data_IF_767028113828
#
_entry.id   IF_767028113828
#
_cell.length_a   1.000
_cell.length_b   1.000
_cell.length_c   1.000
_cell.angle_alpha   90.00
_cell.angle_beta   90.00
_cell.angle_gamma   90.00
#
_symmetry.space_group_name_H-M   'P 1'
#
loop_
_entity.id
_entity.type
_entity.pdbx_description
1 polymer ?
#
# COMPACT_ATOMS: atom_id res chain seq x y z
N UNK A 1 -49.30 -18.87 10.30
CA UNK A 1 -49.63 -18.03 9.23
C UNK A 1 -49.67 -16.90 9.47
N UNK A 2 -48.05 -16.10 9.11
CA UNK A 2 -47.91 -15.31 8.38
C UNK A 2 -46.24 -15.21 8.09
N UNK A 3 -46.29 -15.50 6.98
CA UNK A 3 -44.78 -15.73 6.08
C UNK A 3 -43.48 -14.04 5.92
N UNK A 4 -43.08 -13.64 6.60
CA UNK A 4 -42.13 -12.41 6.26
C UNK A 4 -41.02 -12.79 4.98
N UNK A 5 -41.47 -13.05 3.97
CA UNK A 5 -40.54 -13.34 2.77
C UNK A 5 -40.00 -11.79 3.07
N UNK A 6 -38.50 -11.71 3.36
CA UNK A 6 -37.72 -10.52 3.49
C UNK A 6 -37.06 -10.87 2.14
N UNK A 7 -37.80 -9.93 1.16
CA UNK A 7 -36.97 -9.36 0.20
C UNK A 7 -35.67 -9.34 0.26
N UNK A 8 -34.79 -10.31 -0.96
CA UNK A 8 -34.03 -10.09 -1.37
C UNK A 8 -33.65 -8.85 -2.40
N UNK A 9 -32.32 -8.41 -2.30
CA UNK A 9 -31.56 -7.63 -3.15
C UNK A 9 -30.94 -7.53 -3.99
N UNK A 10 -31.52 -8.15 -4.64
CA UNK A 10 -31.09 -8.79 -6.46
C UNK A 10 -30.22 -7.28 -6.65
N UNK A 11 -28.74 -7.69 -6.69
CA UNK A 11 -28.01 -6.33 -7.77
C UNK A 11 -28.64 -6.30 -9.13
N UNK A 12 -28.83 -4.88 -9.06
CA UNK A 12 -29.01 -4.96 -10.24
C UNK A 12 -28.29 -5.42 -11.38
N UNK A 13 -28.80 -5.83 -12.57
CA UNK A 13 -27.47 -6.40 -13.64
C UNK A 13 -26.91 -5.67 -14.04
N UNK A 14 -26.36 -4.54 -14.06
CA UNK A 14 -25.27 -3.23 -14.50
C UNK A 14 -24.33 -3.33 -13.48
N UNK A 15 -24.33 -3.41 -12.36
CA UNK A 15 -23.56 -3.92 -10.93
C UNK A 15 -22.73 -5.43 -11.03
N UNK A 16 -23.12 -5.93 -11.46
CA UNK A 16 -23.01 -7.90 -11.80
C UNK A 16 -21.22 -7.75 -12.30
N UNK A 17 -21.16 -6.85 -13.51
CA UNK A 17 -19.24 -6.78 -13.64
C UNK A 17 -18.70 -6.00 -12.79
N UNK A 18 -19.47 -5.18 -12.01
CA UNK A 18 -18.38 -4.23 -11.16
C UNK A 18 -18.02 -5.41 -9.71
N UNK A 19 -19.16 -6.07 -9.29
CA UNK A 19 -19.10 -7.33 -8.48
C UNK A 19 -18.34 -8.12 -8.78
N UNK A 20 -18.34 -9.07 -9.99
CA UNK A 20 -17.43 -9.88 -10.64
C UNK A 20 -15.69 -9.59 -10.33
N UNK A 21 -15.89 -8.14 -10.76
CA UNK A 21 -13.91 -7.82 -10.81
C UNK A 21 -13.50 -7.74 -9.36
N UNK A 22 -14.46 -7.11 -8.41
CA UNK A 22 -14.19 -6.92 -6.78
C UNK A 22 -13.88 -7.89 -6.31
N UNK A 23 -14.76 -8.90 -6.53
CA UNK A 23 -14.23 -10.93 -6.48
C UNK A 23 -12.94 -11.48 -7.17
N UNK A 24 -13.22 -10.95 -8.32
CA UNK A 24 -11.83 -11.81 -9.05
C UNK A 24 -10.47 -10.46 -8.29
N UNK A 25 -10.51 -9.41 -7.67
CA UNK A 25 -9.20 -8.82 -6.96
C UNK A 25 -9.24 -9.46 -5.57
N UNK A 26 -9.89 -9.58 -5.04
CA UNK A 26 -10.22 -10.04 -3.59
C UNK A 26 -10.31 -12.08 -2.98
N UNK A 27 -10.73 -12.19 -3.97
CA UNK A 27 -11.06 -14.02 -3.57
C UNK A 27 -10.38 -14.54 -4.57
N UNK A 28 -10.17 -14.08 -5.90
CA UNK A 28 -8.96 -15.50 -6.56
C UNK A 28 -7.91 -15.70 -6.64
N UNK A 29 -7.13 -14.86 -5.91
CA UNK A 29 -5.69 -15.16 -5.29
C UNK A 29 -6.48 -16.51 -4.25
N UNK A 30 -7.03 -16.24 -3.57
CA UNK A 30 -7.16 -17.43 -2.52
C UNK A 30 -7.69 -18.52 -2.73
N UNK A 31 -8.65 -18.70 -4.20
CA UNK A 31 -9.19 -19.99 -4.98
C UNK A 31 -7.95 -20.39 -5.66
N UNK A 32 -7.01 -19.53 -5.98
CA UNK A 32 -6.00 -19.72 -7.03
C UNK A 32 -4.71 -20.43 -6.14
N UNK A 33 -4.80 -20.31 -4.92
CA UNK A 33 -3.45 -20.43 -3.96
C UNK A 33 -3.56 -21.82 -3.34
N UNK A 34 -5.49 -22.21 -2.92
CA UNK A 34 -6.04 -23.53 -2.21
C UNK A 34 -5.55 -24.46 -3.36
N UNK A 35 -6.33 -24.07 -4.90
CA UNK A 35 -5.91 -25.11 -5.75
C UNK A 35 -4.46 -25.50 -6.40
N UNK A 36 -3.91 -24.82 -6.21
CA UNK A 36 -2.30 -24.51 -6.15
C UNK A 36 -1.86 -25.97 -5.39
N UNK A 37 -2.40 -25.69 -4.12
CA UNK A 37 -1.69 -26.52 -2.81
C UNK A 37 -2.29 -27.90 -2.94
N UNK A 38 -3.16 -28.23 -4.13
CA UNK A 38 -3.95 -29.98 -4.02
C UNK A 38 -2.90 -29.93 -5.79
N UNK A 39 -3.12 -29.16 -6.71
CA UNK A 39 -2.37 -29.61 -7.63
C UNK A 39 -1.07 -29.54 -8.01
N UNK A 40 -0.32 -28.80 -6.94
CA UNK A 40 1.35 -28.45 -7.09
C UNK A 40 1.39 -26.97 -7.55
N UNK A 41 2.73 -26.31 -7.54
CA UNK A 41 3.15 -25.18 -8.35
C UNK A 41 2.96 -25.41 -9.69
N UNK A 42 3.84 -26.50 -10.12
CA UNK A 42 3.16 -26.82 -11.69
C UNK A 42 2.36 -26.84 -12.31
N UNK A 43 1.21 -26.88 -11.84
CA UNK A 43 -0.24 -26.46 -12.34
C UNK A 43 -0.91 -24.95 -12.09
N UNK A 44 0.38 -24.23 -11.34
CA UNK A 44 -0.17 -22.89 -11.10
C UNK A 44 -1.18 -21.97 -12.36
N UNK A 45 -0.87 -22.22 -13.59
CA UNK A 45 -1.44 -21.98 -14.84
C UNK A 45 -3.07 -22.38 -14.58
N UNK A 46 -2.76 -23.91 -14.36
CA UNK A 46 -4.77 -24.79 -14.16
C UNK A 46 -5.39 -24.03 -13.34
N UNK A 47 -4.69 -23.93 -12.40
CA UNK A 47 -5.66 -22.97 -11.02
C UNK A 47 -5.90 -21.99 -11.27
N UNK A 48 -5.20 -20.98 -11.78
CA UNK A 48 -5.80 -19.98 -12.22
C UNK A 48 -6.79 -19.34 -13.45
N UNK A 49 -6.50 -20.59 -14.62
CA UNK A 49 -7.86 -21.08 -15.47
C UNK A 49 -9.16 -21.39 -15.19
N UNK A 50 -8.64 -22.29 -14.00
CA UNK A 50 -10.15 -23.00 -13.52
C UNK A 50 -10.86 -21.47 -12.45
N UNK A 51 -10.07 -20.45 -12.25
CA UNK A 51 -10.54 -19.46 -11.44
C UNK A 51 -11.31 -18.04 -12.32
N UNK A 52 -10.67 -18.60 -13.23
CA UNK A 52 -11.07 -17.41 -14.46
C UNK A 52 -12.37 -18.09 -15.28
N UNK A 53 -12.60 -19.26 -15.65
CA UNK A 53 -13.65 -20.05 -16.03
C UNK A 53 -14.75 -19.97 -14.67
N UNK A 54 -14.67 -20.28 -13.46
CA UNK A 54 -15.58 -20.03 -12.73
C UNK A 54 -16.17 -18.76 -12.67
N UNK A 55 -15.29 -17.32 -12.58
CA UNK A 55 -16.13 -16.06 -12.47
C UNK A 55 -16.48 -15.55 -13.96
N UNK A 56 -15.63 -16.27 -15.52
CA UNK A 56 -17.11 -16.33 -16.65
C UNK A 56 -18.25 -16.61 -16.52
N UNK A 57 -18.47 -17.91 -15.87
CA UNK A 57 -19.63 -18.57 -15.34
C UNK A 57 -20.45 -17.36 -14.60
N UNK A 58 -19.75 -16.78 -13.51
CA UNK A 58 -20.42 -15.61 -12.78
C UNK A 58 -21.18 -14.98 -13.52
N UNK A 59 -20.70 -14.68 -14.41
CA UNK A 59 -20.57 -13.10 -15.03
C UNK A 59 -22.25 -13.68 -16.51
N UNK A 60 -22.18 -14.95 -16.72
CA UNK A 60 -23.53 -15.57 -17.61
C UNK A 60 -24.07 -16.11 -16.47
N UNK A 61 -24.36 -16.14 -15.56
CA UNK A 61 -25.05 -17.00 -14.44
C UNK A 61 -25.93 -15.87 -14.01
N UNK A 62 -25.69 -14.75 -12.92
CA UNK A 62 -25.79 -14.42 -12.23
C UNK A 62 -26.54 -12.99 -12.63
N UNK A 63 -26.90 -12.71 -13.78
CA UNK A 63 -27.65 -11.91 -14.25
C UNK A 63 -29.02 -12.24 -14.65
N UNK A 64 -28.99 -13.87 -14.67
CA UNK A 64 -30.68 -14.23 -14.85
C UNK A 64 -31.15 -15.29 -13.30
N UNK A 65 -30.21 -15.92 -12.48
CA UNK A 65 -30.41 -16.70 -11.49
C UNK A 65 -30.48 -15.89 -9.85
N UNK A 66 -30.03 -14.51 -10.41
CA UNK A 66 -29.36 -13.50 -9.31
C UNK A 66 -28.45 -13.56 -8.36
N UNK A 67 -27.64 -12.95 -7.54
CA UNK A 67 -26.42 -12.67 -7.34
C UNK A 67 -26.04 -13.92 -5.80
N UNK A 68 -25.33 -15.55 -5.76
CA UNK A 68 -25.48 -15.86 -4.76
C UNK A 68 -25.46 -15.25 -2.92
N UNK A 69 -25.91 -16.16 -1.93
CA UNK A 69 -25.94 -15.10 -0.88
C UNK A 69 -24.61 -14.74 -0.18
N UNK A 70 -23.52 -15.71 -0.85
CA UNK A 70 -21.84 -15.75 -0.68
C UNK A 70 -21.33 -15.74 -1.70
N UNK A 71 -21.36 -14.96 -2.89
CA UNK A 71 -20.37 -14.97 -3.87
C UNK A 71 -18.91 -15.70 -3.82
N UNK A 72 -18.12 -15.31 -2.56
CA UNK A 72 -16.90 -16.10 -2.54
C UNK A 72 -16.74 -17.16 -2.65
N UNK A 73 -17.70 -18.02 -1.91
CA UNK A 73 -18.14 -19.38 -1.72
C UNK A 73 -18.09 -20.34 -3.15
N UNK A 74 -19.16 -19.27 -3.81
CA UNK A 74 -19.72 -19.81 -5.52
C UNK A 74 -18.61 -20.26 -5.93
N UNK A 75 -17.59 -18.93 -5.86
CA UNK A 75 -16.43 -19.38 -7.05
C UNK A 75 -15.86 -20.30 -6.45
N UNK A 76 -15.59 -20.92 -5.23
CA UNK A 76 -14.87 -21.69 -4.71
C UNK A 76 -15.29 -23.02 -5.25
N UNK A 77 -16.88 -23.03 -4.93
CA UNK A 77 -17.36 -24.10 -4.98
C UNK A 77 -17.30 -24.58 -6.99
N UNK A 78 -17.94 -23.25 -7.98
CA UNK A 78 -17.61 -23.83 -9.11
C UNK A 78 -16.44 -24.03 -9.45
N UNK A 79 -15.45 -23.55 -9.03
CA UNK A 79 -13.51 -23.75 -9.31
C UNK A 79 -13.60 -25.30 -8.90
N UNK A 80 -14.13 -25.44 -7.61
CA UNK A 80 -13.50 -26.73 -7.23
C UNK A 80 -14.54 -28.19 -8.50
N UNK A 81 -15.43 -27.79 -8.52
CA UNK A 81 -16.09 -28.74 -9.72
C UNK A 81 -15.75 -28.96 -10.73
N UNK A 82 -15.27 -27.99 -11.63
CA UNK A 82 -14.44 -27.56 -12.19
C UNK A 82 -12.97 -28.03 -12.27
N UNK A 83 -12.33 -28.68 -11.34
CA UNK A 83 -11.35 -29.23 -11.04
C UNK A 83 -11.57 -30.40 -10.98
N UNK A 84 -12.43 -30.92 -9.92
CA UNK A 84 -12.86 -32.52 -10.30
C UNK A 84 -13.03 -32.78 -11.53
N UNK A 85 -14.07 -32.26 -12.30
CA UNK A 85 -14.40 -32.59 -13.86
C UNK A 85 -12.84 -32.77 -14.42
N UNK A 86 -11.97 -31.90 -14.50
CA UNK A 86 -10.67 -31.97 -15.27
C UNK A 86 -9.74 -33.23 -14.60
N UNK A 87 -9.61 -33.67 -13.31
CA UNK A 87 -9.02 -34.84 -12.66
C UNK A 87 -9.68 -35.78 -13.52
N UNK A 88 -10.92 -36.11 -13.41
CA UNK A 88 -11.52 -37.24 -14.02
C UNK A 88 -11.11 -37.52 -15.41
N UNK A 89 -10.95 -35.93 -15.97
CA UNK A 89 -10.89 -36.47 -17.47
C UNK A 89 -9.34 -36.72 -18.03
N UNK A 90 -8.12 -36.08 -17.53
CA UNK A 90 -7.27 -36.04 -17.24
C UNK A 90 -6.17 -37.58 -17.32
N UNK A 91 -5.77 -37.58 -18.16
CA UNK A 91 -4.92 -38.78 -17.97
C UNK A 91 -3.70 -38.67 -17.15
N UNK A 92 -3.46 -37.61 -17.07
CA UNK A 92 -2.23 -37.22 -16.29
C UNK A 92 -2.33 -37.19 -14.16
N UNK A 93 -3.03 -36.94 -14.15
CA UNK A 93 -4.21 -36.93 -12.65
C UNK A 93 -4.27 -38.62 -12.33
N UNK A 94 -4.22 -39.85 -13.05
CA UNK A 94 -4.97 -41.13 -12.84
C UNK A 94 -4.53 -41.40 -11.61
N UNK A 95 -3.06 -41.32 -11.38
CA UNK A 95 -2.84 -42.26 -10.00
C UNK A 95 -2.74 -41.79 -9.11
N UNK A 96 -3.23 -40.02 -9.15
CA UNK A 96 -3.62 -39.23 -7.61
C UNK A 96 -5.13 -38.73 -8.07
N UNK A 97 -5.82 -39.39 -8.75
CA UNK A 97 -7.12 -39.02 -8.89
C UNK A 97 -8.08 -38.99 -7.47
N UNK A 98 -7.77 -40.47 -6.81
CA UNK A 98 -8.49 -40.32 -5.60
C UNK A 98 -8.10 -39.69 -4.14
N UNK A 99 -7.16 -39.49 -4.26
CA UNK A 99 -6.15 -38.08 -3.04
C UNK A 99 -6.88 -37.08 -3.48
N UNK A 100 -6.56 -36.22 -4.82
CA UNK A 100 -6.79 -35.31 -5.37
C UNK A 100 -8.16 -34.91 -5.17
N UNK A 101 -9.12 -35.80 -5.55
CA UNK A 101 -10.77 -35.38 -5.26
C UNK A 101 -11.12 -35.45 -4.05
N UNK A 102 -10.62 -36.12 -3.10
CA UNK A 102 -10.34 -36.38 -1.86
C UNK A 102 -10.63 -35.20 -1.42
N UNK A 103 -9.38 -34.25 -1.55
CA UNK A 103 -8.80 -33.39 -1.01
C UNK A 103 -9.78 -31.79 -1.14
N UNK A 104 -10.16 -32.01 -2.46
CA UNK A 104 -11.28 -31.75 -3.06
C UNK A 104 -12.77 -31.28 -2.50
N UNK A 105 -12.72 -32.50 -2.08
CA UNK A 105 -14.28 -32.76 -1.83
C UNK A 105 -14.10 -33.14 0.18
N UNK A 106 -13.19 -32.61 0.72
CA UNK A 106 -13.05 -32.44 2.17
C UNK A 106 -13.42 -31.75 2.68
N UNK A 107 -13.55 -30.56 1.53
CA UNK A 107 -14.24 -29.27 1.85
C UNK A 107 -15.58 -28.87 1.78
N UNK A 108 -16.54 -30.19 1.28
CA UNK A 108 -18.08 -29.91 1.34
C UNK A 108 -17.87 -30.47 2.83
N UNK A 109 -17.94 -31.13 3.59
CA UNK A 109 -17.96 -31.57 4.67
C UNK A 109 -18.02 -30.50 5.66
N UNK A 110 -17.15 -29.91 5.44
CA UNK A 110 -16.59 -28.91 6.67
C UNK A 110 -17.20 -27.22 6.49
N UNK A 111 -18.54 -27.05 5.42
CA UNK A 111 -19.08 -26.32 5.68
C UNK A 111 -19.96 -25.32 7.01
N UNK A 112 -19.95 -26.35 7.74
CA UNK A 112 -20.55 -26.33 8.95
C UNK A 112 -19.94 -25.88 10.03
N UNK A 113 -18.35 -25.57 9.82
CA UNK A 113 -17.67 -25.24 10.65
C UNK A 113 -16.51 -23.90 9.91
N UNK A 114 -16.71 -22.92 11.04
CA UNK A 114 -16.11 -21.46 10.19
C UNK A 114 -15.06 -21.65 10.25
N UNK A 115 -14.22 -21.86 11.74
CA UNK A 115 -12.68 -21.24 11.66
C UNK A 115 -11.64 -22.15 11.21
N UNK A 116 -11.58 -23.12 10.79
CA UNK A 116 -10.46 -24.06 10.17
C UNK A 116 -10.35 -23.62 8.79
N UNK A 117 -11.88 -23.66 8.17
CA UNK A 117 -11.24 -22.92 6.60
C UNK A 117 -10.93 -22.01 6.25
N UNK A 118 -10.94 -20.93 6.90
CA UNK A 118 -10.62 -19.41 7.23
C UNK A 118 -8.79 -19.15 7.31
N UNK A 119 -8.54 -20.03 8.30
CA UNK A 119 -7.10 -20.77 8.69
C UNK A 119 -6.54 -21.32 7.41
N UNK A 120 -6.63 -22.58 6.81
CA UNK A 120 -6.50 -23.14 5.92
C UNK A 120 -6.55 -22.23 4.55
N UNK A 121 -7.01 -21.09 3.94
CA UNK A 121 -7.09 -20.03 3.39
C UNK A 121 -5.76 -19.26 3.04
N UNK A 122 -5.94 -18.91 4.65
CA UNK A 122 -4.72 -18.19 5.24
C UNK A 122 -3.32 -18.30 4.91
N UNK A 123 -3.01 -19.67 5.29
CA UNK A 123 -1.79 -20.45 5.14
C UNK A 123 -1.47 -21.20 3.73
N UNK A 124 -2.43 -21.09 2.76
CA UNK A 124 -2.09 -21.27 1.59
C UNK A 124 -1.98 -20.12 0.71
N UNK A 125 -2.46 -18.51 1.08
CA UNK A 125 -1.94 -17.58 0.67
C UNK A 125 -0.79 -17.47 1.04
N UNK A 126 -0.27 -17.94 2.18
CA UNK A 126 1.05 -17.40 2.55
C UNK A 126 2.04 -18.08 1.96
N UNK A 127 2.17 -19.57 1.61
CA UNK A 127 2.41 -20.86 0.94
C UNK A 127 2.60 -20.00 -0.47
N UNK A 128 1.60 -19.05 -0.83
CA UNK A 128 1.66 -18.89 -2.37
C UNK A 128 2.55 -17.39 -2.40
N UNK A 129 2.59 -16.53 -1.01
CA UNK A 129 3.92 -15.71 -1.05
C UNK A 129 5.21 -16.04 -1.14
N UNK A 130 5.65 -16.89 -0.90
CA UNK A 130 6.72 -17.48 -0.38
C UNK A 130 7.35 -17.95 -2.46
N UNK A 131 6.16 -18.55 -2.70
CA UNK A 131 6.16 -18.99 -4.28
C UNK A 131 6.25 -17.74 -4.74
N UNK A 132 5.12 -17.10 -4.89
CA UNK A 132 5.64 -15.24 -5.79
C UNK A 132 6.87 -14.73 -5.57
N UNK A 133 7.70 -14.97 -4.16
CA UNK A 133 8.76 -14.13 -4.18
C UNK A 133 10.01 -14.98 -4.28
N UNK A 134 9.60 -16.19 -4.44
CA UNK A 134 11.11 -17.07 -4.62
C UNK A 134 12.46 -16.69 -5.32
N UNK A 135 13.73 -16.30 -4.68
CA UNK A 135 14.72 -15.87 -5.26
C UNK A 135 15.57 -16.12 -6.60
N UNK A 136 15.02 -17.51 -7.07
CA UNK A 136 15.40 -18.08 -8.53
C UNK A 136 14.85 -16.77 -9.18
N UNK A 137 13.72 -15.84 -9.33
CA UNK A 137 13.00 -14.84 -10.09
C UNK A 137 13.57 -13.80 -9.24
N UNK A 138 14.15 -12.85 -10.42
CA UNK A 138 13.91 -11.71 -10.63
C UNK A 138 12.78 -10.32 -9.44
N UNK A 139 13.77 -9.66 -8.99
CA UNK A 139 12.62 -9.01 -8.16
C UNK A 139 11.45 -8.32 -8.83
N UNK A 140 11.44 -7.77 -9.77
CA UNK A 140 10.17 -7.27 -10.42
C UNK A 140 9.52 -8.13 -11.00
N UNK A 141 10.32 -9.38 -11.22
CA UNK A 141 9.24 -10.86 -11.76
C UNK A 141 8.14 -10.91 -10.71
N UNK A 142 9.25 -10.82 -9.02
CA UNK A 142 8.47 -11.18 -8.03
C UNK A 142 7.19 -10.46 -8.02
N UNK A 143 7.00 -9.34 -7.39
CA UNK A 143 6.44 -8.01 -7.75
C UNK A 143 5.16 -8.91 -8.35
N UNK A 144 5.75 -8.32 -10.11
CA UNK A 144 4.62 -9.03 -11.30
C UNK A 144 3.87 -10.15 -10.96
N UNK A 145 4.23 -11.16 -10.36
CA UNK A 145 3.64 -12.10 -10.38
C UNK A 145 3.14 -12.49 -8.93
N UNK A 146 2.87 -11.45 -7.89
CA UNK A 146 2.46 -11.09 -6.92
C UNK A 146 0.99 -10.22 -7.28
N UNK A 147 1.16 -9.46 -7.55
CA UNK A 147 0.25 -8.59 -8.39
C UNK A 147 -1.04 -9.43 -8.95
N UNK A 148 -0.19 -10.45 -9.67
CA UNK A 148 -1.29 -11.11 -10.49
C UNK A 148 -1.83 -12.16 -9.92
N UNK A 149 -1.07 -13.09 -8.32
CA UNK A 149 -1.76 -14.14 -8.30
C UNK A 149 -2.35 -13.86 -6.88
N UNK A 150 -1.50 -13.33 -5.89
CA UNK A 150 -2.50 -12.33 -4.67
C UNK A 150 -3.42 -11.25 -4.86
N UNK A 151 -3.12 -10.72 -5.68
CA UNK A 151 -3.66 -9.24 -5.46
C UNK A 151 -4.97 -9.31 -6.87
N UNK A 152 -4.55 -10.19 -7.86
CA UNK A 152 -5.38 -10.57 -8.86
C UNK A 152 -5.87 -9.29 -9.83
N UNK A 153 -4.33 -8.73 -9.98
CA UNK A 153 -4.04 -7.59 -11.25
C UNK A 153 -3.93 -8.02 -12.45
N UNK A 154 -4.47 -7.39 -13.59
CA UNK A 154 -4.96 -7.72 -14.55
C UNK A 154 -2.89 -7.26 -15.50
N UNK A 155 -2.51 -8.12 -16.91
CA UNK A 155 -1.70 -7.53 -16.88
C UNK A 155 -1.35 -6.04 -17.25
N UNK A 156 -2.87 -5.15 -18.34
CA UNK A 156 -2.52 -4.17 -18.32
C UNK A 156 -2.94 -2.99 -16.99
N UNK A 157 -3.06 -3.40 -15.54
CA UNK A 157 -2.72 -2.45 -14.62
C UNK A 157 -1.50 -3.25 -13.87
N UNK A 158 -0.75 -4.15 -13.99
CA UNK A 158 0.56 -4.43 -13.57
C UNK A 158 1.44 -3.39 -14.79
N UNK A 159 1.22 -3.66 -16.34
CA UNK A 159 1.94 -2.46 -17.00
C UNK A 159 2.05 -0.84 -16.52
N UNK A 160 0.54 -0.43 -15.87
CA UNK A 160 0.47 0.84 -15.43
C UNK A 160 1.24 0.86 -14.35
N UNK A 161 1.14 -0.46 -13.15
CA UNK A 161 1.83 -0.12 -11.77
C UNK A 161 3.49 -0.08 -12.00
N UNK A 162 4.12 -0.95 -13.08
CA UNK A 162 5.51 -1.08 -13.01
C UNK A 162 6.52 -0.14 -14.64
N UNK A 163 5.66 0.31 -14.64
CA UNK A 163 5.47 1.29 -16.06
C UNK A 163 6.70 0.68 -17.09
N UNK A 164 5.46 -0.55 -17.29
CA UNK A 164 6.12 -1.35 -18.18
C UNK A 164 5.24 -1.67 -19.05
N UNK A 165 5.67 -1.66 -20.78
CA UNK A 165 4.43 -2.12 -21.62
C UNK A 165 4.08 -4.01 -21.05
N UNK A 166 2.79 -3.66 -21.86
CA UNK A 166 1.92 -5.05 -21.37
C UNK A 166 2.68 -6.23 -21.76
N UNK A 167 3.23 -6.44 -23.29
CA UNK A 167 4.34 -7.14 -23.44
C UNK A 167 5.08 -7.71 -22.84
N UNK A 168 5.58 -6.54 -22.10
CA UNK A 168 6.74 -6.86 -21.10
C UNK A 168 6.24 -7.50 -20.05
N UNK A 169 5.23 -7.60 -19.50
CA UNK A 169 4.63 -7.82 -18.31
C UNK A 169 4.11 -9.04 -18.38
N UNK A 170 3.33 -9.32 -19.67
CA UNK A 170 3.08 -10.86 -20.05
C UNK A 170 4.35 -11.96 -20.12
N UNK A 171 5.31 -11.71 -20.82
CA UNK A 171 6.86 -12.23 -20.85
C UNK A 171 7.37 -12.58 -19.45
N UNK A 172 7.21 -11.96 -18.70
CA UNK A 172 7.70 -11.62 -17.02
C UNK A 172 7.01 -12.27 -17.01
N UNK A 173 6.01 -12.41 -16.88
CA UNK A 173 4.94 -13.65 -15.42
C UNK A 173 4.86 -15.04 -16.54
N UNK A 174 5.21 -14.93 -17.92
CA UNK A 174 5.34 -16.25 -18.39
C UNK A 174 7.06 -17.11 -17.95
N UNK A 175 7.62 -16.39 -18.11
CA UNK A 175 9.23 -16.94 -17.74
C UNK A 175 9.28 -16.82 -16.16
N UNK A 176 8.36 -16.27 -15.53
CA UNK A 176 8.63 -16.30 -14.08
C UNK A 176 7.94 -17.50 -13.36
N UNK A 177 6.84 -17.83 -14.21
CA UNK A 177 6.09 -19.24 -13.87
C UNK A 177 6.95 -20.17 -14.70
N UNK A 178 7.31 -19.95 -15.52
CA UNK A 178 8.68 -21.32 -16.30
C UNK A 178 10.09 -21.77 -15.18
N UNK A 179 10.14 -21.18 -14.87
CA UNK A 179 11.68 -20.78 -13.83
C UNK A 179 10.96 -21.50 -12.60
N UNK A 180 9.51 -21.26 -11.81
CA UNK A 180 9.40 -21.82 -10.38
C UNK A 180 9.07 -22.77 -10.91
N UNK A 181 8.29 -23.14 -12.23
CA UNK A 181 7.83 -24.68 -12.45
C UNK A 181 8.97 -25.79 -12.53
N UNK A 182 9.84 -25.26 -13.35
CA UNK A 182 11.74 -25.91 -13.64
C UNK A 182 12.22 -25.89 -12.63
N UNK A 183 12.39 -25.29 -11.59
CA UNK A 183 12.80 -25.41 -10.01
C UNK A 183 11.90 -26.09 -9.51
N UNK A 184 11.10 -26.67 -9.81
CA UNK A 184 10.14 -27.80 -8.60
C UNK A 184 9.97 -27.04 -7.23
N UNK A 185 9.77 -25.78 -7.43
CA UNK A 185 9.44 -24.65 -6.22
C UNK A 185 8.51 -25.13 -4.86
N UNK A 186 8.94 -25.62 -4.21
CA UNK A 186 7.56 -26.23 -3.34
C UNK A 186 6.63 -25.59 -2.51
N UNK A 187 5.62 -25.84 -2.62
CA UNK A 187 4.18 -25.03 -1.98
C UNK A 187 4.11 -25.19 -0.52
N UNK A 188 5.44 -24.25 0.22
CA UNK A 188 5.62 -24.66 1.78
C UNK A 188 6.01 -23.22 2.00
N UNK A 189 5.93 -23.28 3.45
CA UNK A 189 6.60 -21.63 3.97
C UNK A 189 7.91 -22.25 4.29
N UNK A 190 9.19 -21.80 3.83
CA UNK A 190 10.21 -21.51 4.04
C UNK A 190 10.99 -22.42 5.79
N UNK A 191 11.76 -22.99 6.24
CA UNK A 191 12.10 -23.07 7.33
C UNK A 191 13.56 -23.20 7.88
N UNK A 192 13.84 -23.04 8.87
CA UNK A 192 15.21 -22.74 9.68
C UNK A 192 15.56 -21.42 8.82
N UNK A 193 16.86 -21.50 8.13
CA UNK A 193 17.87 -20.08 7.83
C UNK A 193 17.28 -19.77 6.92
N UNK A 194 17.02 -20.42 5.79
CA UNK A 194 16.20 -19.85 4.46
C UNK A 194 14.90 -19.15 4.60
N UNK A 195 14.32 -19.61 5.78
CA UNK A 195 13.02 -18.41 5.80
C UNK A 195 13.37 -16.73 6.03
N UNK A 196 14.52 -16.30 6.70
CA UNK A 196 15.13 -15.01 7.34
C UNK A 196 14.90 -14.49 6.27
N UNK A 197 16.71 -14.98 5.03
CA UNK A 197 16.13 -14.20 3.63
C UNK A 197 15.08 -14.43 2.74
N UNK A 198 13.78 -15.28 2.41
CA UNK A 198 12.91 -15.29 1.81
C UNK A 198 12.15 -14.47 2.64
N UNK A 199 11.69 -14.30 3.50
CA UNK A 199 10.87 -13.36 4.22
C UNK A 199 11.28 -11.86 3.96
N UNK A 200 12.94 -11.56 3.90
CA UNK A 200 12.66 -10.56 3.72
C UNK A 200 12.26 -9.96 1.98
N UNK A 201 12.55 -11.01 1.19
CA UNK A 201 12.31 -10.49 -0.06
C UNK A 201 10.71 -10.24 -0.12
N UNK A 202 9.57 -11.53 0.65
CA UNK A 202 8.35 -11.17 0.74
C UNK A 202 8.19 -9.54 1.44
N UNK A 203 8.62 -9.17 2.20
CA UNK A 203 8.35 -7.68 3.00
C UNK A 203 9.13 -6.72 1.80
N UNK A 204 10.14 -6.89 1.18
CA UNK A 204 10.19 -5.79 0.39
C UNK A 204 9.21 -6.00 -0.86
N UNK A 205 8.64 -6.72 -1.36
CA UNK A 205 7.40 -7.13 -2.61
C UNK A 205 6.52 -6.36 -2.13
N UNK A 206 5.89 -6.69 -0.67
CA UNK A 206 4.67 -6.14 -0.26
C UNK A 206 5.08 -4.37 0.15
N UNK A 207 6.32 -3.97 0.64
CA UNK A 207 6.73 -2.63 0.57
C UNK A 207 6.53 -2.11 -0.80
N UNK A 208 7.14 -2.78 -1.75
CA UNK A 208 6.85 -2.29 -3.17
C UNK A 208 5.27 -1.97 -3.26
N UNK A 209 4.74 -3.04 -3.42
CA UNK A 209 3.07 -2.90 -3.50
C UNK A 209 2.37 -1.65 -2.86
N UNK A 210 2.82 -1.55 -1.28
CA UNK A 210 2.54 -0.75 -0.75
C UNK A 210 2.31 0.70 -1.63
N UNK A 211 3.76 1.27 -1.68
CA UNK A 211 4.22 1.96 -2.26
C UNK A 211 3.69 2.20 -3.86
N UNK A 212 2.93 1.58 -4.49
CA UNK A 212 2.77 1.72 -5.57
C UNK A 212 1.15 2.40 -5.58
N UNK A 213 0.43 1.61 -4.76
CA UNK A 213 -0.71 1.91 -3.82
C UNK A 213 -0.64 3.68 -3.43
N UNK A 214 0.55 3.70 -2.56
CA UNK A 214 0.39 5.12 -1.77
C UNK A 214 0.75 6.11 -2.81
N UNK A 215 1.70 5.76 -3.75
CA UNK A 215 2.09 7.03 -4.53
C UNK A 215 1.92 6.50 -6.05
N UNK A 216 0.76 6.12 -6.58
CA UNK A 216 0.78 6.15 -8.07
C UNK A 216 1.61 6.40 -8.89
N UNK A 217 2.44 5.39 -9.36
CA UNK A 217 3.01 6.52 -10.88
C UNK A 217 2.89 6.85 -12.14
N UNK A 218 1.57 6.31 -11.95
CA UNK A 218 0.44 7.13 -13.14
C UNK A 218 -0.98 6.75 -13.17
N UNK A 219 -1.62 7.19 -13.60
CA UNK A 219 -3.18 7.37 -14.08
C UNK A 219 -4.06 8.53 -13.75
N UNK A 220 -5.14 8.90 -13.95
CA UNK A 220 -5.76 9.72 -13.60
C UNK A 220 -6.21 9.66 -11.73
N UNK A 221 -5.69 8.83 -11.22
CA UNK A 221 -5.50 8.67 -9.74
C UNK A 221 -4.61 8.82 -8.92
N UNK A 222 -4.01 9.70 -8.34
CA UNK A 222 -2.34 9.54 -7.69
C UNK A 222 -2.58 8.49 -6.20
N UNK A 223 -3.67 7.71 -5.99
CA UNK A 223 -4.04 6.90 -4.93
C UNK A 223 -4.90 5.78 -5.45
N UNK A 224 -4.19 4.66 -4.88
CA UNK A 224 -5.12 3.52 -5.15
C UNK A 224 -5.10 2.54 -4.02
N UNK A 225 -6.11 3.27 -3.41
CA UNK A 225 -6.12 2.50 -1.85
C UNK A 225 -6.51 1.36 -1.96
N UNK A 226 -6.63 0.68 -2.90
CA UNK A 226 -7.09 -0.92 -2.97
C UNK A 226 -5.69 -1.82 -2.75
N UNK A 227 -4.62 -1.09 -3.55
CA UNK A 227 -3.68 -1.74 -2.84
C UNK A 227 -2.77 -1.39 -2.12
N UNK A 228 -2.78 -0.62 -1.64
CA UNK A 228 -2.58 -0.20 0.25
C UNK A 228 -3.14 -1.39 1.10
N UNK A 229 -4.49 -1.13 1.12
CA UNK A 229 -4.92 -2.33 1.77
C UNK A 229 -4.54 -3.57 1.74
N UNK A 230 -4.67 -4.61 0.44
CA UNK A 230 -4.08 -5.59 0.28
C UNK A 230 -2.96 -5.64 0.45
N UNK A 231 -1.43 -4.53 0.60
CA UNK A 231 -0.35 -5.15 1.11
C UNK A 231 -0.06 -5.02 2.71
N UNK A 232 -1.36 -4.27 3.30
CA UNK A 232 -1.65 -4.20 4.35
C UNK A 232 -2.31 -5.63 5.18
N UNK A 233 -3.60 -5.89 4.26
CA UNK A 233 -3.76 -7.88 4.57
C UNK A 233 -2.99 -8.68 4.59
N UNK A 234 -1.86 -8.41 3.62
CA UNK A 234 -1.26 -9.73 3.49
C UNK A 234 0.25 -9.57 4.74
N UNK A 235 0.40 -8.53 4.61
CA UNK A 235 1.39 -8.06 5.57
C UNK A 235 0.93 -8.48 6.70
N UNK A 236 -0.46 -8.45 7.52
CA UNK A 236 -1.20 -8.92 8.46
C UNK A 236 -1.20 -10.34 8.49
N UNK A 237 -0.97 -11.25 7.61
CA UNK A 237 -1.20 -12.75 7.64
C UNK A 237 0.32 -13.24 7.89
N UNK A 238 1.25 -12.31 7.46
CA UNK A 238 2.62 -12.51 8.18
C UNK A 238 2.78 -12.76 9.87
N UNK A 239 2.12 -11.41 10.37
CA UNK A 239 2.00 -11.30 11.83
C UNK A 239 1.26 -12.53 12.82
N UNK A 240 -0.27 -12.72 11.85
CA UNK A 240 -0.79 -13.67 12.35
C UNK A 240 0.13 -15.21 12.90
N UNK A 241 1.04 -15.60 11.67
CA UNK A 241 1.63 -16.35 11.62
C UNK A 241 2.36 -16.68 12.30
N UNK A 242 3.33 -17.95 13.28
CA UNK A 242 3.68 -18.08 14.02
C UNK A 242 5.50 -18.01 14.00
N UNK A 243 5.26 -18.34 12.59
CA UNK A 243 6.82 -18.70 11.77
C UNK A 243 7.50 -17.62 11.53
N UNK A 244 6.32 -16.64 10.59
CA UNK A 244 6.58 -15.31 9.95
C UNK A 244 6.40 -14.16 10.81
N UNK A 245 6.28 -14.32 12.15
CA UNK A 245 6.03 -13.35 13.66
C UNK A 245 7.52 -13.06 14.23
N UNK A 246 7.86 -11.88 13.80
CA UNK A 246 8.88 -10.98 13.98
C UNK A 246 8.66 -9.70 13.87
N UNK A 247 9.98 -8.77 14.49
CA UNK A 247 9.96 -7.11 14.45
C UNK A 247 9.81 -6.73 13.67
N UNK A 248 10.68 -7.30 12.42
CA UNK A 248 10.76 -6.32 11.18
C UNK A 248 9.18 -6.47 10.07
N UNK A 249 8.72 -7.34 10.57
CA UNK A 249 7.49 -7.57 10.00
C UNK A 249 6.23 -6.56 10.63
N UNK A 250 6.24 -6.53 12.00
CA UNK A 250 5.48 -5.40 12.77
C UNK A 250 5.72 -4.17 12.57
N UNK A 251 7.09 -3.97 12.00
CA UNK A 251 7.54 -2.36 11.66
C UNK A 251 7.26 -2.19 10.56
N UNK A 252 7.16 -3.23 9.41
CA UNK A 252 6.70 -3.16 8.30
C UNK A 252 4.94 -2.81 7.98
N UNK A 253 4.61 -3.90 8.74
CA UNK A 253 2.56 -3.61 9.15
C UNK A 253 2.29 -1.77 9.63
N UNK A 254 3.12 -1.73 10.73
CA UNK A 254 3.49 -0.49 11.31
C UNK A 254 3.40 1.02 10.59
N UNK A 255 4.51 0.73 9.76
CA UNK A 255 4.22 1.54 8.47
C UNK A 255 3.42 1.49 7.87
N UNK A 256 2.96 0.75 7.24
CA UNK A 256 1.60 0.62 6.15
C UNK A 256 0.47 1.38 6.89
N UNK A 257 0.37 0.84 8.53
CA UNK A 257 -0.97 1.65 8.70
C UNK A 257 -0.88 2.96 8.99
N UNK A 258 0.18 3.58 9.43
CA UNK A 258 0.41 5.27 9.58
C UNK A 258 0.26 5.61 8.34
N UNK A 259 0.98 5.29 7.40
CA UNK A 259 0.70 6.38 6.19
C UNK A 259 -0.87 5.80 5.20
N UNK A 260 -0.97 4.60 5.62
CA UNK A 260 -2.75 4.40 5.18
C UNK A 260 -3.58 5.07 5.76
N UNK A 261 -3.30 5.43 6.93
CA UNK A 261 -3.90 6.40 8.15
C UNK A 261 -4.20 7.77 7.51
N UNK A 262 -3.71 8.28 6.82
CA UNK A 262 -3.72 9.55 5.96
C UNK A 262 -4.08 9.68 4.74
N UNK A 263 -4.36 8.68 3.90
CA UNK A 263 -5.02 8.49 2.31
C UNK A 263 -6.62 9.74 2.53
N UNK A 264 -7.15 9.78 3.79
CA UNK A 264 -8.55 10.35 3.26
C UNK A 264 -8.24 11.66 3.07
N UNK A 265 -7.01 12.50 4.33
CA UNK A 265 -6.67 13.61 3.74
C UNK A 265 -5.68 14.05 2.94
N UNK A 266 -5.36 12.75 1.87
CA UNK A 266 -4.40 13.13 1.13
C UNK A 266 -4.42 14.28 -0.21
N UNK A 267 -5.91 14.54 -0.38
CA UNK A 267 -6.54 15.22 -1.55
C UNK A 267 -7.43 15.74 -1.18
N UNK A 268 -7.16 17.13 -1.53
CA UNK A 268 -8.56 17.87 -1.57
C UNK A 268 -10.17 17.31 -2.35
N UNK A 269 -10.89 18.18 -2.25
CA UNK A 269 -12.24 18.09 -3.01
C UNK A 269 -12.15 17.74 -3.90
N UNK A 270 -11.16 18.48 -5.16
CA UNK A 270 -10.63 18.66 -6.52
C UNK A 270 -10.05 17.18 -6.77
N UNK A 271 -9.42 16.47 -5.66
CA UNK A 271 -8.46 15.31 -6.41
C UNK A 271 -7.02 15.95 -6.20
N UNK A 272 -6.41 17.39 -5.80
CA UNK A 272 -5.19 17.84 -5.98
C UNK A 272 -4.87 17.11 -4.58
N UNK A 273 -3.32 17.15 -4.89
CA UNK A 273 -2.39 16.68 -3.66
C UNK A 273 -2.34 17.83 -2.54
N UNK A 274 -2.47 17.41 -1.22
CA UNK A 274 -2.38 18.18 -0.38
C UNK A 274 -0.83 17.33 0.09
N UNK A 275 0.31 19.03 1.01
CA UNK A 275 1.33 18.56 1.40
C UNK A 275 1.30 18.80 3.01
N UNK A 276 1.89 17.56 3.84
CA UNK A 276 1.76 17.33 4.84
C UNK A 276 1.43 18.11 5.94
N UNK A 277 1.97 19.93 5.77
CA UNK A 277 1.62 20.85 6.29
C UNK A 277 0.01 20.96 5.99
N UNK A 278 -0.55 20.96 4.69
CA UNK A 278 -1.96 21.22 4.68
C UNK A 278 -3.03 19.94 4.87
N UNK A 279 -2.87 19.22 5.17
CA UNK A 279 -3.84 17.51 5.70
C UNK A 279 -4.41 18.25 6.81
N UNK A 280 -5.50 18.01 6.58
CA UNK A 280 -6.46 18.13 8.19
C UNK A 280 -6.20 16.32 8.68
N UNK A 281 -5.63 16.68 9.51
CA UNK A 281 -4.96 15.67 10.58
C UNK A 281 -6.73 15.12 11.49
N UNK A 282 -7.84 15.75 11.30
CA UNK A 282 -8.89 15.37 11.96
C UNK A 282 -9.69 14.38 11.20
N UNK A 283 -9.54 14.18 10.04
CA UNK A 283 -9.48 13.36 8.44
C UNK A 283 -8.97 11.81 8.52
N UNK A 284 -7.68 11.83 9.66
CA UNK A 284 -7.11 10.00 9.83
C UNK A 284 -7.57 9.84 10.54
N UNK A 285 -7.27 8.60 9.86
CA UNK A 285 -7.74 7.02 10.35
C UNK A 285 -7.35 7.23 11.77
N UNK A 286 -7.70 7.28 13.16
CA UNK A 286 -7.16 7.44 14.14
C UNK A 286 -7.32 5.56 14.61
N UNK A 287 -8.22 4.86 14.16
CA UNK A 287 -8.47 3.44 14.17
C UNK A 287 -6.99 2.57 13.66
N UNK A 288 -6.12 3.08 12.35
CA UNK A 288 -5.59 2.79 11.79
C UNK A 288 -4.02 3.06 12.48
N UNK A 289 -4.12 4.28 13.05
CA UNK A 289 -3.07 4.45 13.98
C UNK A 289 -2.88 3.90 14.90
N UNK A 290 -3.67 4.01 15.85
CA UNK A 290 -3.83 2.73 17.30
C UNK A 290 -3.10 1.70 16.94
N UNK A 291 -3.79 0.39 15.98
CA UNK A 291 -2.99 -0.67 15.54
C UNK A 291 -1.62 -0.21 15.12
N UNK A 292 -1.24 0.81 14.20
CA UNK A 292 0.13 1.26 13.74
C UNK A 292 0.86 1.31 15.34
N UNK A 293 0.85 1.59 16.18
CA UNK A 293 1.48 2.26 17.46
C UNK A 293 1.21 0.54 18.12
N UNK A 294 0.51 0.15 18.43
CA UNK A 294 0.60 -1.54 18.68
C UNK A 294 1.70 -2.18 17.79
N UNK A 295 1.40 -2.50 16.57
CA UNK A 295 2.87 -2.99 16.14
C UNK A 295 3.74 -2.09 15.95
N UNK A 296 4.29 -0.76 15.97
CA UNK A 296 5.47 -0.12 16.01
C UNK A 296 6.22 -0.76 17.58
N UNK A 297 4.91 -0.73 18.91
CA UNK A 297 5.82 -1.17 20.27
C UNK A 297 6.10 -2.65 19.90
N UNK A 298 5.50 -3.81 19.41
CA UNK A 298 6.11 -5.20 18.83
C UNK A 298 7.24 -5.42 17.69
N UNK A 299 7.37 -4.29 17.42
CA UNK A 299 8.41 -4.16 16.09
C UNK A 299 9.83 -3.94 17.26
N UNK A 300 9.67 -3.72 18.43
CA UNK A 300 11.02 -2.87 19.36
C UNK A 300 11.11 -3.99 20.14
N UNK A 301 10.79 -5.49 19.97
CA UNK A 301 11.82 -6.58 20.35
C UNK A 301 12.51 -7.03 19.40
N UNK A 302 14.15 -6.95 20.25
CA UNK A 302 14.93 -7.66 19.47
C UNK A 302 15.84 -6.27 19.05
N UNK A 303 17.07 -7.06 18.43
CA UNK A 303 18.34 -5.91 18.67
C UNK A 303 18.27 -5.70 16.40
N UNK A 304 17.67 -6.50 15.97
CA UNK A 304 17.72 -6.40 14.35
C UNK A 304 16.61 -4.84 14.20
N UNK A 305 17.65 -3.74 13.72
CA UNK A 305 17.19 -2.30 13.64
C UNK A 305 17.03 -2.73 11.77
N UNK A 306 15.80 -2.48 11.08
CA UNK A 306 15.88 -2.25 9.62
C UNK A 306 15.43 -0.98 9.04
N UNK A 307 15.41 -0.85 7.79
CA UNK A 307 14.91 0.74 7.09
C UNK A 307 13.63 0.64 7.51
N UNK A 308 12.54 -0.55 7.21
CA UNK A 308 10.91 -0.50 8.03
C UNK A 308 10.86 0.27 9.62
N UNK A 309 11.47 -0.23 10.49
CA UNK A 309 11.75 0.57 11.52
C UNK A 309 11.92 1.92 11.71
N UNK A 310 12.57 2.33 11.25
CA UNK A 310 12.93 3.79 11.07
C UNK A 310 12.10 4.76 10.31
N UNK A 311 11.44 4.13 8.91
CA UNK A 311 10.29 4.74 8.35
C UNK A 311 9.18 4.76 9.16
N UNK A 312 8.62 3.82 10.10
CA UNK A 312 7.69 3.76 10.76
C UNK A 312 7.74 4.64 12.23
N UNK A 313 9.10 4.43 13.00
CA UNK A 313 9.06 5.52 13.65
C UNK A 313 9.18 7.04 12.89
N UNK A 314 9.54 7.52 11.95
CA UNK A 314 9.16 8.94 11.12
C UNK A 314 7.45 8.86 10.75
N UNK A 315 6.97 8.57 10.49
CA UNK A 315 5.75 7.84 10.36
C UNK A 315 4.87 8.45 11.91
N UNK A 316 5.34 7.51 12.41
CA UNK A 316 4.75 7.45 14.31
C UNK A 316 4.79 9.12 14.86
N UNK A 317 5.96 10.31 14.28
CA UNK A 317 5.90 11.14 15.16
C UNK A 317 5.17 11.72 14.27
N UNK A 318 4.81 11.64 12.61
CA UNK A 318 3.73 12.82 12.36
C UNK A 318 2.72 12.35 12.96
N UNK A 319 2.20 10.94 13.11
CA UNK A 319 1.12 10.60 13.38
C UNK A 319 0.95 10.53 15.23
N UNK A 320 1.61 11.04 16.06
CA UNK A 320 1.74 11.20 17.18
C UNK A 320 1.40 12.77 17.35
N UNK A 321 1.75 13.84 16.07
CA UNK A 321 1.97 15.08 16.30
C UNK A 321 0.19 15.81 15.93
N UNK A 322 -0.01 16.77 17.18
CA UNK A 322 -1.31 17.37 17.09
C UNK A 322 -1.40 18.46 15.72
N UNK A 323 -0.57 18.71 14.81
CA UNK A 323 -0.25 19.47 14.00
C UNK A 323 0.79 19.52 13.15
N UNK A 324 1.07 20.17 12.31
CA UNK A 324 2.24 20.28 11.49
C UNK A 324 3.63 21.01 12.24
N UNK A 325 3.23 21.90 12.97
CA UNK A 325 4.40 22.47 13.84
C UNK A 325 4.88 21.55 14.90
N UNK A 326 3.66 21.28 15.67
CA UNK A 326 4.19 20.03 17.10
C UNK A 326 4.86 18.65 16.96
N UNK A 327 5.05 18.85 15.45
CA UNK A 327 5.69 17.60 15.30
C UNK A 327 7.44 17.80 15.60
N UNK A 328 7.88 16.44 15.93
CA UNK A 328 8.95 16.53 16.52
C UNK A 328 10.13 16.12 15.70
N UNK A 329 10.43 17.36 14.95
CA UNK A 329 11.28 17.16 13.97
C UNK A 329 12.90 16.47 14.50
N UNK A 330 13.17 17.20 15.70
CA UNK A 330 14.71 16.66 16.22
C UNK A 330 14.53 15.12 16.15
N UNK A 331 13.54 14.71 16.81
CA UNK A 331 13.43 12.90 16.70
C UNK A 331 13.45 12.45 15.27
N UNK A 332 12.53 12.81 14.07
CA UNK A 332 12.75 12.53 12.99
C UNK A 332 13.95 12.57 12.25
N UNK A 333 14.70 13.87 12.53
CA UNK A 333 15.93 13.71 12.14
C UNK A 333 17.19 13.09 12.55
N UNK A 334 16.82 12.29 13.83
CA UNK A 334 17.39 11.49 14.42
C UNK A 334 16.90 9.75 13.63
N UNK A 335 16.18 9.62 13.49
CA UNK A 335 15.88 8.93 12.67
C UNK A 335 15.88 8.72 11.31
N UNK A 336 16.02 9.22 10.48
CA UNK A 336 16.72 9.85 9.19
C UNK A 336 18.31 9.59 9.00
N UNK A 337 19.02 9.91 10.63
CA UNK A 337 20.37 9.75 10.14
C UNK A 337 20.41 8.31 10.24
N UNK A 338 20.04 7.66 10.99
CA UNK A 338 19.88 6.51 11.15
C UNK A 338 19.28 5.71 9.86
N UNK A 339 18.61 6.13 8.78
CA UNK A 339 18.16 5.20 7.51
C UNK A 339 19.18 5.49 6.57
N UNK A 340 19.53 6.69 6.48
CA UNK A 340 20.48 7.11 5.45
C UNK A 340 21.86 6.09 5.88
N UNK A 341 22.28 5.77 6.95
CA UNK A 341 23.39 4.43 7.15
C UNK A 341 23.18 2.85 6.60
N UNK A 342 21.33 2.83 6.57
CA UNK A 342 21.22 1.61 6.25
C UNK A 342 20.74 1.78 4.55
N UNK A 343 19.83 2.59 4.36
CA UNK A 343 19.33 3.11 2.94
C UNK A 343 20.33 4.13 2.11
N UNK A 344 21.11 4.04 1.39
CA UNK A 344 22.33 5.01 0.37
C UNK A 344 21.58 5.87 -0.94
N UNK A 345 19.95 5.52 -0.74
CA UNK A 345 19.52 6.01 -1.89
C UNK A 345 19.81 7.54 -1.58
N UNK A 346 19.67 8.63 -2.32
CA UNK A 346 19.33 9.68 -2.57
C UNK A 346 18.16 10.23 -2.41
N UNK A 347 17.05 9.84 -2.37
CA UNK A 347 15.69 10.18 -2.26
C UNK A 347 16.00 9.84 -0.69
N UNK A 348 16.20 9.04 0.00
CA UNK A 348 16.59 9.43 1.63
C UNK A 348 17.26 10.55 2.24
N UNK A 349 18.44 10.29 1.45
CA UNK A 349 18.98 11.71 1.64
C UNK A 349 18.35 13.14 0.99
N UNK A 350 17.47 13.17 0.25
CA UNK A 350 16.26 14.18 -0.32
C UNK A 350 15.69 14.51 0.84
N UNK A 351 15.22 13.58 1.45
CA UNK A 351 13.98 13.67 2.50
C UNK A 351 14.32 14.02 4.00
N UNK A 352 15.77 13.37 4.24
CA UNK A 352 16.85 13.54 5.49
C UNK A 352 16.74 15.37 5.34
N UNK A 353 17.16 16.22 4.08
CA UNK A 353 17.58 17.18 4.06
C UNK A 353 16.26 18.32 4.83
N UNK A 354 15.20 17.87 4.13
CA UNK A 354 13.45 18.17 4.96
C UNK A 354 14.09 18.60 6.06
N UNK A 355 14.03 17.23 7.11
CA UNK A 355 14.12 16.53 8.19
C UNK A 355 15.09 18.03 9.02
N UNK A 356 16.08 18.21 8.02
CA UNK A 356 17.51 19.22 8.97
C UNK A 356 17.15 20.56 8.61
N UNK A 357 16.04 21.36 7.22
CA UNK A 357 15.70 22.09 6.95
C UNK A 357 14.58 22.36 8.17
N UNK A 358 13.96 21.26 8.96
CA UNK A 358 12.84 21.74 10.27
C UNK A 358 13.46 22.31 11.18
N UNK A 359 14.81 21.39 11.21
CA UNK A 359 15.52 21.60 12.60
C UNK A 359 16.57 22.80 12.91
N UNK A 360 17.02 23.31 11.66
CA UNK A 360 18.07 24.01 11.79
C UNK A 360 17.93 25.23 10.38
N UNK A 361 16.84 25.05 9.74
CA UNK A 361 16.73 26.08 8.94
C UNK A 361 16.60 25.74 7.61
N UNK A 362 15.96 26.60 6.43
CA UNK A 362 16.10 26.42 4.98
C UNK A 362 17.44 26.75 4.43
N UNK A 363 18.10 27.29 5.31
CA UNK A 363 19.46 27.28 4.48
C UNK A 363 20.56 26.19 4.74
N UNK A 364 20.54 25.28 5.99
CA UNK A 364 21.22 24.43 6.32
C UNK A 364 20.53 23.17 5.64
N UNK A 365 19.04 23.55 5.15
CA UNK A 365 18.36 22.20 4.09
C UNK A 365 18.97 22.21 2.80
N UNK A 366 19.33 23.29 2.49
CA UNK A 366 19.86 23.88 0.77
C UNK A 366 21.37 22.88 0.79
N UNK A 367 22.29 23.20 1.90
CA UNK A 367 23.40 22.51 2.16
C UNK A 367 23.21 20.92 1.99
N UNK A 368 22.57 20.65 3.23
CA UNK A 368 22.42 18.87 3.05
C UNK A 368 21.80 18.44 1.73
N UNK A 369 21.21 19.02 0.84
CA UNK A 369 20.79 18.44 -0.47
C UNK A 369 22.06 18.76 -1.62
N UNK A 370 23.00 20.00 -1.03
CA UNK A 370 24.25 19.83 -1.96
C UNK A 370 24.74 18.65 -1.74
N UNK A 371 24.80 18.15 -0.43
CA UNK A 371 25.78 17.15 0.01
C UNK A 371 25.65 15.96 -0.18
N UNK A 372 24.23 15.66 -0.83
CA UNK A 372 23.83 14.32 -0.96
C UNK A 372 24.95 13.26 -2.29
N UNK A 373 24.79 12.44 -1.80
CA UNK A 373 26.09 11.62 -2.63
C UNK A 373 25.33 11.31 -3.41
N UNK A 374 25.87 11.02 -4.87
CA UNK A 374 25.18 10.62 -6.34
C UNK A 374 23.75 11.84 -6.43
N UNK A 375 24.07 12.99 -6.03
CA UNK A 375 22.93 13.90 -6.54
C UNK A 375 22.55 13.74 -7.97
N UNK A 376 23.35 13.68 -8.72
CA UNK A 376 23.05 13.83 -10.32
C UNK A 376 21.71 12.76 -10.67
N UNK A 377 21.71 11.39 -9.91
CA UNK A 377 20.75 10.59 -10.10
C UNK A 377 19.16 11.34 -9.25
N UNK A 378 18.98 12.61 -9.22
CA UNK A 378 18.23 12.93 -8.26
C UNK A 378 17.46 14.40 -10.00
N UNK A 379 18.59 14.50 -10.94
CA UNK A 379 18.37 15.59 -11.69
C UNK A 379 17.16 15.07 -12.58
N UNK A 380 16.48 14.23 -12.35
CA UNK A 380 15.16 14.07 -13.40
C UNK A 380 13.73 13.63 -12.29
N UNK A 381 14.39 14.08 -11.17
CA UNK A 381 13.35 14.24 -9.83
C UNK A 381 12.40 14.98 -9.50
N UNK A 382 11.83 15.24 -10.46
CA UNK A 382 10.86 16.73 -9.89
C UNK A 382 10.74 17.35 -8.55
N UNK A 383 10.93 16.29 -7.11
CA UNK A 383 10.64 16.76 -6.17
C UNK A 383 12.15 17.16 -5.79
N UNK A 384 13.00 17.28 -5.94
CA UNK A 384 14.66 17.83 -5.57
C UNK A 384 14.42 19.23 -5.55
N UNK A 385 13.61 19.61 -6.89
CA UNK A 385 13.02 21.02 -7.43
C UNK A 385 12.22 21.51 -6.42
N UNK A 386 11.19 20.76 -6.16
CA UNK A 386 10.19 20.90 -5.46
C UNK A 386 10.61 21.67 -4.07
N UNK A 387 11.25 20.86 -3.63
CA UNK A 387 12.05 20.76 -2.02
C UNK A 387 12.80 22.21 -2.18
N UNK A 388 13.86 22.47 -3.22
CA UNK A 388 14.99 23.78 -2.99
C UNK A 388 13.79 24.79 -3.22
N UNK A 389 12.87 24.65 -3.88
CA UNK A 389 11.72 25.79 -4.52
C UNK A 389 11.36 26.25 -3.07
N UNK A 390 10.90 25.15 -2.18
CA UNK A 390 10.53 25.24 -0.67
C UNK A 390 11.41 26.07 0.01
N UNK A 391 12.42 25.79 -0.03
CA UNK A 391 13.39 26.49 1.11
C UNK A 391 13.77 27.78 0.54
N UNK A 392 14.06 28.06 -0.89
CA UNK A 392 13.87 29.78 -1.32
C UNK A 392 12.69 30.46 -1.06
N UNK A 393 11.66 29.78 -0.97
CA UNK A 393 10.39 30.39 -0.66
C UNK A 393 10.41 31.17 0.87
N UNK A 394 10.98 30.11 1.41
CA UNK A 394 11.39 30.16 2.89
C UNK A 394 12.73 31.39 3.31
N UNK A 395 13.46 31.55 2.39
CA UNK A 395 14.71 32.20 2.59
C UNK A 395 14.22 33.47 2.24
N UNK A 396 12.87 33.70 1.36
CA UNK A 396 12.53 35.19 0.68
C UNK A 396 13.47 35.55 -0.60
N UNK A 397 13.77 34.15 -1.14
CA UNK A 397 14.43 34.20 -2.15
C UNK A 397 13.36 33.81 -3.53
N UNK A 398 12.99 34.84 -4.11
CA UNK A 398 11.22 34.72 -4.96
C UNK A 398 11.92 34.43 -6.20
N UNK A 399 12.97 34.80 -6.75
CA UNK A 399 13.38 34.48 -8.17
C UNK A 399 14.53 33.18 -8.33
N UNK A 400 14.61 32.61 -7.07
CA UNK A 400 15.43 31.46 -7.17
C UNK A 400 14.05 30.46 -6.76
N UNK A 401 13.25 30.34 -5.56
CA UNK A 401 12.09 29.95 -5.68
C UNK A 401 11.49 29.14 -7.21
N UNK A 402 10.71 30.18 -7.53
CA UNK A 402 10.22 30.38 -8.74
C UNK A 402 11.01 29.76 -10.39
N UNK A 403 12.17 29.77 -10.23
CA UNK A 403 13.35 28.76 -10.85
C UNK A 403 13.12 27.71 -10.70
N UNK A 404 13.19 27.23 -9.17
CA UNK A 404 13.07 26.04 -9.02
C UNK A 404 11.46 25.26 -9.62
N UNK A 405 10.97 26.27 -9.06
CA UNK A 405 9.28 25.24 -9.24
C UNK A 405 8.76 25.13 -10.93
N UNK A 406 9.54 26.10 -11.80
CA UNK A 406 9.76 26.12 -13.71
C UNK A 406 10.44 24.99 -13.75
N UNK A 407 11.51 24.68 -12.88
CA UNK A 407 12.08 23.12 -13.01
C UNK A 407 11.85 21.57 -13.10
N UNK A 408 10.84 22.08 -11.66
CA UNK A 408 9.98 20.78 -11.25
C UNK A 408 8.38 20.79 -12.44
N UNK A 409 8.44 22.02 -12.64
CA UNK A 409 7.12 21.62 -13.30
C UNK A 409 6.97 21.01 -14.77
N UNK A 410 8.31 20.91 -15.37
CA UNK A 410 9.01 20.64 -16.53
C UNK A 410 8.86 19.30 -16.59
N UNK A 411 9.46 18.70 -15.24
CA UNK A 411 10.26 17.18 -14.59
C UNK A 411 8.77 16.36 -14.61
N UNK A 412 7.70 16.69 -13.94
CA UNK A 412 6.19 16.32 -13.46
C UNK A 412 5.43 15.73 -14.25
N UNK A 413 4.92 14.24 -14.23
CA UNK A 413 4.21 13.43 -14.99
C UNK A 413 2.96 13.51 -14.59
N UNK A 414 2.48 13.91 -13.89
CA UNK A 414 1.13 13.58 -13.81
C UNK A 414 0.57 15.20 -13.56
N UNK A 415 -0.65 14.87 -14.21
CA UNK A 415 -1.73 16.57 -14.14
C UNK A 415 -2.13 16.84 -12.62
N UNK A 416 -1.83 16.40 -11.62
CA UNK A 416 -1.77 16.91 -10.19
C UNK A 416 -0.94 16.93 -9.64
N UNK A 417 0.49 16.34 -10.20
CA UNK A 417 1.57 17.12 -9.93
C UNK A 417 1.85 18.96 -10.25
N UNK A 418 1.47 19.07 -12.07
CA UNK A 418 1.84 19.69 -12.46
C UNK A 418 0.92 21.08 -11.71
N UNK A 419 -0.22 20.74 -11.70
CA UNK A 419 -1.27 22.00 -10.89
C UNK A 419 -0.87 22.52 -9.88
N UNK A 420 -0.57 21.05 -8.60
CA UNK A 420 0.23 21.64 -7.71
C UNK A 420 1.41 22.26 -7.35
N UNK A 421 2.55 22.66 -8.43
CA UNK A 421 3.76 23.09 -8.97
C UNK A 421 3.32 24.61 -9.40
N UNK A 422 2.18 24.31 -10.90
CA UNK A 422 1.73 25.94 -11.22
C UNK A 422 1.35 26.90 -10.04
N UNK A 423 0.43 26.10 -8.55
CA UNK A 423 0.12 26.60 -7.77
C UNK A 423 1.31 27.21 -7.23
N UNK A 424 2.22 26.56 -6.56
CA UNK A 424 3.45 26.97 -5.76
C UNK A 424 4.18 27.95 -6.98
N UNK A 425 4.54 27.85 -8.26
CA UNK A 425 4.62 29.09 -8.85
C UNK A 425 4.54 30.61 -8.89
N UNK A 426 3.10 30.57 -9.17
CA UNK A 426 2.20 31.44 -8.26
C UNK A 426 2.07 31.92 -7.44
N UNK A 427 2.11 31.09 -6.24
CA UNK A 427 1.90 31.89 -4.45
C UNK A 427 3.44 32.60 -4.82
N UNK A 428 4.84 31.77 -5.17
CA UNK A 428 5.83 32.27 -4.94
C UNK A 428 5.76 33.30 -5.64
N UNK A 429 5.38 33.77 -7.20
CA UNK A 429 5.31 34.96 -8.18
C UNK A 429 4.62 36.02 -7.65
N UNK A 430 3.29 36.45 -6.73
CA UNK A 430 2.77 37.11 -6.02
C UNK A 430 2.84 37.53 -4.65
N UNK A 431 3.18 39.22 -5.07
CA UNK A 431 3.56 39.53 -3.73
C UNK A 431 2.65 40.13 -2.74
N UNK A 432 1.30 39.67 -2.78
CA UNK A 432 0.44 40.50 -2.51
C UNK A 432 -0.52 39.78 -1.58
N UNK A 433 -0.14 38.03 -1.34
CA UNK A 433 -1.09 37.69 -0.09
C UNK A 433 -0.38 37.57 1.07
N UNK A 434 0.83 38.02 1.64
CA UNK A 434 2.18 37.79 2.79
C UNK A 434 1.80 38.45 4.18
N UNK A 435 0.20 39.33 4.09
CA UNK A 435 -0.06 39.67 5.27
C UNK A 435 -1.44 39.84 5.94
N UNK A 436 -2.15 38.42 5.81
CA UNK A 436 -3.17 37.98 6.46
C UNK A 436 -2.53 36.71 7.45
N UNK A 437 -2.09 37.41 8.47
CA UNK A 437 -1.83 36.38 10.08
C UNK A 437 -1.15 37.22 10.98
N UNK A 438 -0.75 38.60 11.02
CA UNK A 438 -0.64 38.81 12.52
C UNK A 438 -2.10 38.82 13.27
N UNK A 439 -1.73 38.37 14.40
CA UNK A 439 -2.75 38.52 15.48
C UNK A 439 -3.52 40.24 15.72
N UNK A 440 -4.61 41.25 15.35
CA UNK A 440 -4.93 41.73 15.72
C UNK A 440 -4.33 42.29 17.02
N UNK A 441 -3.38 43.09 17.73
CA UNK A 441 -3.63 44.15 19.08
C UNK A 441 -4.70 44.04 19.50
N UNK A 442 -5.76 44.27 20.41
CA UNK A 442 -7.11 44.58 21.24
C UNK A 442 -6.09 46.14 21.44
N UNK A 443 -6.55 47.01 21.33
CA UNK A 443 -6.59 48.43 22.04
C UNK A 443 -7.24 48.10 23.57
N UNK A 444 -5.90 48.50 23.92
CA UNK A 444 -6.40 48.88 25.68
C UNK A 444 -7.22 50.03 25.62
N UNK A 445 -8.18 50.09 26.23
CA UNK A 445 -9.26 51.17 26.26
C UNK A 445 -8.78 51.83 27.94
N UNK A 446 -7.97 52.58 28.07
CA UNK A 446 -8.17 53.78 29.28
C UNK A 446 -9.25 53.65 29.64
N UNK A 447 -9.50 53.46 30.63
CA UNK A 447 -10.74 54.18 31.09
C UNK A 447 -10.31 55.07 32.96
N UNK A 448 -9.96 55.94 33.04
CA UNK A 448 -9.75 56.86 33.87
C UNK A 448 -10.65 57.13 35.14
N UNK A 449 -9.76 57.20 36.71
CA UNK A 449 -10.02 57.79 37.51
C UNK A 449 -11.64 58.64 37.66
N UNK A 450 -12.64 58.34 38.60
CA UNK A 450 -13.36 59.04 39.51
C UNK A 450 -13.27 58.22 40.84
N UNK A 451 -13.56 59.37 41.40
CA UNK A 451 -13.27 58.80 42.92
C UNK A 451 -14.53 59.05 43.40
N UNK A 452 -15.12 58.70 44.42
CA UNK A 452 -15.43 59.24 46.56
C UNK A 452 -17.45 58.77 45.80
N UNK A 453 -17.54 58.64 46.97
CA UNK A 453 -17.66 58.08 48.59
C UNK A 453 -18.45 57.73 48.80
N UNK A 454 -18.34 56.93 50.12
CA UNK A 454 -19.04 56.14 51.72
C UNK A 454 -20.70 56.27 51.43
N UNK A 455 -21.41 55.20 51.87
CA UNK A 455 -21.91 55.17 53.20
C UNK A 455 -22.40 54.10 53.24
N UNK A 456 -22.00 52.69 54.92
CA UNK A 456 -22.63 52.62 55.77
C UNK A 456 -23.79 52.12 55.79
N UNK A 457 -23.80 50.65 55.87
CA UNK A 457 -24.10 49.68 56.91
C UNK A 457 -24.32 48.21 56.74
#
# INVERSE_FOLDING_TARGET
MTSSETQRKDAPPEEIPQLVEHLFRHEAGKVVSRLTSIFGVNHLNLAEDLVQEALARALQTWPFYGVPRNPAAWIMQVSKNLAIDLVRREKVFRDKETEMIGLLEQHNAVSNRPPSFAEEIKDDSLRMMFVCCHPIIPREAQIALALKILCGFSAPEISKALLASEAAVAKKLTRAKEKIREAGVPFAIPSGGELSERLDGVLQTLYLLFNEGYKASSGLRLVREELCHEAIRLTSFLVENPVTNCPKVHALLALMLFNAARLPARSDSNGNLLLLKEQDRSRWNGPMIRRGMFHLSKSAAGDEITEYHLQAGIAACHCAARDYESTNWPHILTLYNGLVQIDDSPVVALNRAVAVANVHGAEAGIEAVEAIRNRAKLDTYYLLYAVLGEFEVQLKRVENAAGYFRQALELADTKSERQFLAKKLKLACSPHERSVGQPKATPRNGRSHRSHPEKTQ
#
